data_IF_403566384067
#
_entry.id   IF_403566384067
#
_cell.length_a   1.000
_cell.length_b   1.000
_cell.length_c   1.000
_cell.angle_alpha   90.00
_cell.angle_beta   90.00
_cell.angle_gamma   90.00
#
_symmetry.space_group_name_H-M   'P 1'
#
loop_
_entity.id
_entity.type
_entity.pdbx_description
1 polymer ?
#
# COMPACT_ATOMS: atom_id res chain seq x y z
N UNK A 1 43.15 7.89 9.07
CA UNK A 1 41.87 7.51 8.49
C UNK A 1 41.87 6.33 8.50
N UNK A 2 40.22 5.64 8.85
CA UNK A 2 39.74 4.41 8.58
C UNK A 2 40.05 4.35 6.84
N UNK A 3 40.59 3.13 6.25
CA UNK A 3 40.68 2.86 4.90
C UNK A 3 39.62 2.61 4.49
N UNK A 4 38.84 3.39 3.13
CA UNK A 4 37.30 2.77 2.90
C UNK A 4 37.61 2.32 1.09
N UNK A 5 36.67 1.62 0.68
CA UNK A 5 36.90 0.97 -0.56
C UNK A 5 35.56 0.67 -0.84
N UNK A 6 35.13 1.24 -2.19
CA UNK A 6 34.16 1.03 -3.03
C UNK A 6 33.12 -0.26 -2.89
N UNK A 7 32.00 -0.37 -2.52
CA UNK A 7 31.07 -1.26 -2.53
C UNK A 7 29.75 -1.17 -3.65
N UNK A 8 29.36 -1.00 -4.26
CA UNK A 8 28.10 -0.77 -5.14
C UNK A 8 27.36 -2.20 -5.89
N UNK A 9 25.96 -1.98 -5.93
CA UNK A 9 25.68 -3.30 -6.85
C UNK A 9 26.45 -3.78 -7.96
N UNK A 10 26.54 -3.05 -8.70
CA UNK A 10 27.87 -4.10 -10.00
C UNK A 10 29.03 -4.52 -9.69
N UNK A 11 29.66 -4.20 -8.49
CA UNK A 11 30.80 -4.78 -7.80
C UNK A 11 30.71 -5.37 -6.81
N UNK A 12 28.76 -5.94 -6.12
CA UNK A 12 28.74 -6.51 -4.99
C UNK A 12 29.52 -7.91 -4.90
N UNK A 13 28.70 -8.97 -5.88
CA UNK A 13 29.07 -9.98 -6.08
C UNK A 13 31.17 -10.05 -5.34
N UNK A 14 31.95 -9.72 -6.71
CA UNK A 14 33.34 -9.85 -6.66
C UNK A 14 33.58 -8.61 -5.19
N UNK A 15 33.19 -7.89 -4.65
CA UNK A 15 33.59 -6.90 -4.08
C UNK A 15 33.74 -7.97 -2.36
N UNK A 16 32.78 -8.64 -2.43
CA UNK A 16 32.21 -9.36 -1.06
C UNK A 16 33.31 -10.41 -1.28
N UNK A 17 33.68 -11.47 -2.06
CA UNK A 17 34.42 -12.12 -2.16
C UNK A 17 36.04 -11.32 -1.35
N UNK A 18 36.25 -10.55 -1.87
CA UNK A 18 37.46 -9.62 -1.17
C UNK A 18 37.05 -9.22 0.36
N UNK A 19 36.01 -9.27 0.66
CA UNK A 19 35.53 -8.64 1.82
C UNK A 19 35.86 -9.96 3.17
N UNK A 20 34.96 -10.85 2.63
CA UNK A 20 35.27 -11.84 3.10
C UNK A 20 36.62 -12.70 3.83
N UNK A 21 37.21 -12.83 2.35
CA UNK A 21 38.81 -12.69 2.83
C UNK A 21 39.54 -12.10 3.73
N UNK A 22 39.30 -11.20 3.94
CA UNK A 22 39.57 -9.89 5.52
C UNK A 22 39.21 -10.50 6.38
N UNK A 23 37.53 -10.70 6.37
CA UNK A 23 37.08 -11.76 7.86
C UNK A 23 37.98 -12.84 8.01
N UNK A 24 37.97 -13.09 7.26
CA UNK A 24 38.77 -14.95 7.39
C UNK A 24 40.11 -14.75 7.85
N UNK A 25 40.63 -13.23 7.92
CA UNK A 25 41.95 -13.17 8.05
C UNK A 25 42.03 -12.29 9.54
N UNK A 26 41.17 -12.39 10.24
CA UNK A 26 40.61 -11.89 11.43
C UNK A 26 40.53 -10.29 11.58
N UNK A 27 40.10 -9.69 10.84
CA UNK A 27 40.32 -8.47 10.27
C UNK A 27 38.73 -7.56 10.38
N UNK A 28 38.30 -6.52 10.99
CA UNK A 28 37.21 -6.12 11.16
C UNK A 28 36.70 -5.23 10.07
N UNK A 29 35.29 -5.19 9.60
CA UNK A 29 34.62 -4.71 8.18
C UNK A 29 33.49 -3.96 8.90
N UNK A 30 33.49 -2.76 8.59
CA UNK A 30 31.80 -1.83 8.67
C UNK A 30 31.55 -1.65 7.12
N UNK A 31 30.03 -2.03 7.13
CA UNK A 31 29.93 -2.17 5.84
C UNK A 31 28.29 -0.57 6.08
N UNK A 32 28.82 1.02 4.90
CA UNK A 32 27.88 1.93 5.26
C UNK A 32 27.36 1.97 3.90
N UNK A 33 26.66 2.79 4.16
CA UNK A 33 25.57 3.09 2.67
C UNK A 33 25.32 5.08 2.88
N UNK A 34 25.30 5.46 1.11
CA UNK A 34 25.08 6.86 1.35
C UNK A 34 24.03 7.32 2.29
N UNK A 35 22.93 6.67 2.34
CA UNK A 35 22.10 7.22 3.29
C UNK A 35 20.89 6.04 3.90
N UNK A 36 20.78 6.04 5.38
CA UNK A 36 19.87 5.22 6.23
C UNK A 36 20.65 3.27 6.32
N UNK A 37 20.03 2.54 6.81
CA UNK A 37 20.41 1.31 7.02
C UNK A 37 20.51 0.59 5.69
N UNK A 38 22.43 0.13 5.68
CA UNK A 38 22.79 -0.79 4.25
C UNK A 38 22.23 -1.93 4.41
N UNK A 39 22.16 -2.80 3.33
CA UNK A 39 21.21 -3.55 2.65
C UNK A 39 19.60 -3.50 2.80
N UNK A 40 19.06 -2.70 2.72
CA UNK A 40 17.45 -2.28 2.62
C UNK A 40 17.63 -1.32 1.49
N UNK A 41 17.03 -1.41 0.31
CA UNK A 41 17.38 -1.26 -0.94
C UNK A 41 18.19 -0.99 -0.85
N UNK A 42 19.39 -0.98 -0.66
CA UNK A 42 20.88 -0.85 -1.00
C UNK A 42 21.99 -2.27 -1.38
N UNK A 43 22.94 -1.78 -1.73
CA UNK A 43 24.19 -3.49 -1.68
C UNK A 43 24.24 -3.79 -0.47
N UNK A 44 24.34 -5.20 -0.66
CA UNK A 44 24.98 -5.71 1.27
C UNK A 44 24.15 -6.75 1.27
N UNK A 45 22.91 -7.45 0.69
CA UNK A 45 22.73 -8.65 0.97
C UNK A 45 23.47 -9.72 0.31
N UNK A 46 24.50 -9.53 -0.37
CA UNK A 46 25.01 -10.44 -0.96
C UNK A 46 26.66 -10.60 0.06
N UNK A 47 26.61 -9.75 0.52
CA UNK A 47 28.00 -9.89 1.69
C UNK A 47 27.32 -10.65 2.88
N UNK A 48 26.18 -10.28 3.39
CA UNK A 48 25.56 -11.28 4.58
C UNK A 48 25.36 -12.61 4.58
N UNK A 49 24.70 -12.76 3.04
CA UNK A 49 24.95 -14.16 2.69
C UNK A 49 26.03 -15.03 2.80
N UNK A 50 27.25 -14.36 2.35
CA UNK A 50 28.37 -15.09 2.42
C UNK A 50 28.75 -15.07 3.52
N UNK A 51 28.77 -13.82 4.70
CA UNK A 51 29.23 -13.96 6.00
C UNK A 51 28.74 -15.28 6.90
N UNK A 52 26.92 -15.33 6.66
CA UNK A 52 26.32 -16.63 7.08
C UNK A 52 26.76 -18.30 6.91
N UNK A 53 27.02 -18.17 5.54
CA UNK A 53 27.93 -19.06 4.74
C UNK A 53 29.23 -19.61 5.58
N UNK A 54 29.96 -18.97 5.52
CA UNK A 54 31.28 -18.98 6.40
C UNK A 54 31.14 -18.50 8.09
N UNK A 55 29.78 -18.93 8.57
CA UNK A 55 29.36 -18.28 10.10
C UNK A 55 30.25 -17.64 11.14
N UNK A 56 30.36 -16.54 10.17
CA UNK A 56 31.38 -15.08 10.48
C UNK A 56 30.28 -14.23 11.21
N UNK A 57 30.38 -13.36 12.22
CA UNK A 57 29.62 -12.83 12.74
C UNK A 57 29.16 -11.59 12.42
N UNK A 58 27.96 -11.05 12.27
CA UNK A 58 27.31 -9.85 11.62
C UNK A 58 26.58 -8.96 12.76
N UNK A 59 27.31 -7.85 13.14
CA UNK A 59 26.61 -7.30 13.97
C UNK A 59 25.78 -5.57 13.47
N UNK A 60 24.39 -6.10 13.27
CA UNK A 60 23.18 -4.69 12.66
C UNK A 60 23.62 -3.69 14.02
N UNK A 61 23.57 -2.58 13.58
CA UNK A 61 23.91 -1.18 14.57
C UNK A 61 22.25 -0.52 13.97
N UNK A 62 21.25 -0.49 15.23
CA UNK A 62 20.29 0.34 15.00
C UNK A 62 20.46 1.54 14.27
N UNK A 63 19.78 2.62 14.12
CA UNK A 63 20.12 4.14 13.17
C UNK A 63 19.01 4.53 12.20
N UNK A 64 19.32 5.32 11.65
CA UNK A 64 18.25 6.13 10.64
C UNK A 64 17.55 5.29 9.30
N UNK A 65 16.61 5.44 9.25
CA UNK A 65 15.89 4.72 8.33
C UNK A 65 14.77 5.55 7.50
N UNK A 66 14.36 6.00 6.81
CA UNK A 66 13.46 6.88 6.12
C UNK A 66 12.15 6.12 5.81
N UNK A 67 12.51 4.65 6.17
CA UNK A 67 11.15 3.82 6.35
C UNK A 67 10.33 3.94 7.79
N UNK A 68 11.02 3.69 8.64
CA UNK A 68 10.75 3.77 9.87
C UNK A 68 10.31 5.30 10.11
N UNK A 69 11.26 6.05 10.06
CA UNK A 69 10.71 7.66 10.26
C UNK A 69 9.14 7.95 9.45
N UNK A 70 9.25 7.40 8.31
CA UNK A 70 7.79 7.98 7.59
C UNK A 70 6.87 6.97 8.48
N UNK A 71 6.59 5.53 8.72
CA UNK A 71 6.26 4.69 9.38
C UNK A 71 5.62 5.22 11.09
N UNK A 72 6.79 5.86 11.54
CA UNK A 72 6.13 6.45 13.09
C UNK A 72 5.36 7.81 12.97
N UNK A 73 5.13 8.36 11.96
CA UNK A 73 4.21 9.66 11.55
C UNK A 73 3.27 9.28 10.74
N UNK A 74 3.18 8.19 9.91
CA UNK A 74 1.87 7.51 9.47
C UNK A 74 0.60 8.20 9.98
N UNK A 75 0.52 7.89 11.31
CA UNK A 75 -0.55 7.41 12.30
C UNK A 75 -1.31 6.23 11.20
N UNK A 76 -1.17 5.25 11.31
CA UNK A 76 -1.28 3.92 11.54
C UNK A 76 -1.74 3.42 12.48
N UNK A 77 -2.76 2.41 12.35
CA UNK A 77 -3.13 2.15 14.10
C UNK A 77 -2.80 0.57 14.13
N UNK A 78 -2.93 0.06 12.74
CA UNK A 78 -3.02 -1.57 12.84
C UNK A 78 -1.69 -2.11 13.66
N UNK A 79 -0.69 -1.04 13.04
CA UNK A 79 0.71 -1.55 12.78
C UNK A 79 0.63 -2.53 11.16
N UNK A 80 -0.03 -2.38 10.23
CA UNK A 80 0.20 -3.74 9.51
C UNK A 80 0.52 -2.90 7.87
N UNK A 81 1.63 -3.29 8.17
CA UNK A 81 2.21 -2.74 6.25
C UNK A 81 3.32 -3.76 5.48
N UNK A 82 3.68 -3.29 4.45
CA UNK A 82 4.25 -4.23 3.31
C UNK A 82 5.41 -3.13 2.78
N UNK A 83 6.47 -3.12 3.04
CA UNK A 83 7.57 -2.54 2.77
C UNK A 83 8.12 -2.84 1.38
N UNK A 84 7.79 -2.49 -0.10
CA UNK A 84 8.02 -3.02 -1.01
C UNK A 84 9.52 -2.00 -1.93
N UNK A 85 10.00 -1.85 -0.95
CA UNK A 85 11.23 -0.65 -2.06
C UNK A 85 10.66 0.26 -3.04
N UNK A 86 11.81 -0.07 -4.11
CA UNK A 86 11.16 0.80 -5.45
C UNK A 86 10.01 -0.27 -6.04
N UNK A 87 9.16 0.48 -6.59
CA UNK A 87 8.56 -0.70 -7.82
C UNK A 87 9.38 -0.65 -8.85
N UNK A 88 9.48 -1.36 -9.96
CA UNK A 88 10.13 -2.09 -11.00
C UNK A 88 10.02 -0.14 -12.06
N UNK A 89 11.30 -0.25 -12.43
CA UNK A 89 11.31 1.21 -13.81
C UNK A 89 10.04 0.44 -14.95
N UNK A 90 10.23 -0.71 -15.42
CA UNK A 90 9.78 -0.88 -16.72
C UNK A 90 8.50 -0.74 -16.26
N UNK A 91 7.35 0.33 -17.09
CA UNK A 91 6.49 0.17 -17.51
C UNK A 91 5.48 -0.25 -16.95
N UNK A 92 5.28 -1.46 -17.73
CA UNK A 92 4.46 -3.09 -17.88
C UNK A 92 4.94 -3.59 -16.52
N UNK A 93 6.29 -4.26 -16.13
CA UNK A 93 6.26 -5.06 -15.12
C UNK A 93 5.68 -4.08 -13.81
N UNK A 94 6.03 -2.57 -14.09
CA UNK A 94 5.36 -2.06 -12.54
C UNK A 94 4.11 -1.88 -12.50
N UNK A 95 3.18 -2.16 -13.69
CA UNK A 95 1.78 -2.24 -13.76
C UNK A 95 1.31 -3.78 -13.19
N UNK A 96 1.78 -5.16 -13.93
CA UNK A 96 2.10 -6.30 -13.51
C UNK A 96 2.20 -6.19 -11.53
N UNK A 97 3.15 -5.80 -10.98
CA UNK A 97 3.60 -5.58 -9.79
C UNK A 97 2.78 -5.14 -9.39
N UNK A 98 1.99 -3.68 -9.15
CA UNK A 98 0.97 -3.04 -8.47
C UNK A 98 -0.61 -3.69 -8.84
N UNK A 99 -1.04 -4.35 -9.62
CA UNK A 99 -1.82 -5.57 -10.07
C UNK A 99 -2.09 -6.65 -8.84
N UNK A 100 -0.55 -7.11 -8.69
CA UNK A 100 -0.48 -7.99 -7.56
C UNK A 100 -1.10 -7.39 -5.80
N UNK A 101 -0.70 -6.48 -5.79
CA UNK A 101 -0.76 -5.47 -4.95
C UNK A 101 -2.23 -5.11 -4.65
N UNK A 102 -3.74 -4.78 -5.59
CA UNK A 102 -4.52 -4.18 -5.11
C UNK A 102 -5.80 -4.75 -4.40
N UNK A 103 -5.51 -6.09 -4.03
CA UNK A 103 -6.50 -6.29 -2.86
C UNK A 103 -5.61 -6.67 -1.54
N UNK A 104 -3.88 -5.89 -2.09
CA UNK A 104 -3.54 -6.17 -0.62
C UNK A 104 -4.24 -5.05 0.71
N UNK A 105 -4.55 -5.59 2.22
CA UNK A 105 -5.48 -4.83 2.67
C UNK A 105 -4.20 -3.97 3.87
N UNK A 106 -2.68 -4.47 4.13
CA UNK A 106 -1.97 -3.77 4.56
C UNK A 106 -1.88 -2.94 4.12
N UNK A 107 -0.81 -1.28 4.46
CA UNK A 107 -0.06 -0.21 4.03
C UNK A 107 0.88 -0.69 3.44
N UNK A 108 0.91 -0.28 1.96
CA UNK A 108 1.99 -0.42 0.86
C UNK A 108 3.09 0.97 0.88
N UNK A 109 4.43 0.33 1.43
CA UNK A 109 5.39 1.11 1.54
C UNK A 109 6.31 1.25 0.45
N UNK A 110 5.95 2.38 0.03
CA UNK A 110 6.63 2.60 -1.58
C UNK A 110 8.31 3.69 -1.06
N UNK A 111 9.39 3.20 -1.78
CA UNK A 111 10.54 4.35 -2.26
C UNK A 111 10.18 4.71 -3.55
N UNK A 112 10.48 5.78 -3.85
CA UNK A 112 10.38 6.69 -5.10
C UNK A 112 11.51 7.58 -5.64
N UNK A 113 11.98 7.52 -6.95
CA UNK A 113 12.79 8.96 -7.01
C UNK A 113 12.41 10.10 -8.21
N UNK A 114 12.45 11.23 -7.92
CA UNK A 114 12.05 12.43 -8.44
C UNK A 114 11.18 11.98 -9.78
N UNK A 115 12.30 11.60 -10.73
CA UNK A 115 12.02 11.43 -12.28
C UNK A 115 11.03 10.59 -12.71
N UNK A 116 10.28 9.43 -11.49
CA UNK A 116 9.59 8.22 -11.64
C UNK A 116 7.97 8.59 -11.42
N UNK A 117 8.17 9.77 -10.20
CA UNK A 117 7.23 9.45 -9.69
C UNK A 117 5.93 10.05 -9.88
N UNK A 118 5.66 10.89 -11.10
CA UNK A 118 4.39 10.80 -11.38
C UNK A 118 3.89 9.74 -12.31
N UNK A 119 5.15 8.86 -13.10
CA UNK A 119 4.60 7.99 -13.79
C UNK A 119 4.05 6.79 -12.88
N UNK A 120 4.84 6.61 -11.82
CA UNK A 120 3.97 5.60 -10.51
C UNK A 120 3.05 5.99 -10.03
N UNK A 121 2.46 7.31 -9.73
CA UNK A 121 1.62 7.80 -8.33
C UNK A 121 0.19 7.67 -9.61
N UNK A 122 0.92 7.72 -11.46
CA UNK A 122 -0.67 7.50 -12.17
C UNK A 122 -0.79 6.30 -12.72
N UNK A 123 0.31 5.43 -12.37
CA UNK A 123 -0.28 3.85 -12.68
C UNK A 123 -0.50 3.10 -11.31
N UNK A 124 -0.18 3.68 -10.18
CA UNK A 124 -0.85 3.33 -8.90
C UNK A 124 -2.55 3.92 -8.92
N UNK A 125 -2.75 4.90 -9.10
CA UNK A 125 -4.60 5.72 -9.34
C UNK A 125 -4.68 4.50 -9.83
N UNK A 126 -4.67 4.49 -11.46
CA UNK A 126 -5.01 3.86 -12.32
C UNK A 126 -5.43 2.06 -11.74
N UNK A 127 -4.26 1.34 -10.81
CA UNK A 127 -4.41 0.00 -10.74
C UNK A 127 -4.81 -0.24 -9.35
N UNK A 128 -4.61 0.63 -8.24
CA UNK A 128 -5.06 0.38 -6.76
C UNK A 128 -6.46 1.63 -6.12
N UNK A 129 -6.58 2.11 -7.14
CA UNK A 129 -8.03 2.93 -7.06
C UNK A 129 -7.08 4.17 -6.19
N UNK A 130 -8.35 5.06 -6.33
CA UNK A 130 -8.34 6.52 -5.25
C UNK A 130 -7.77 6.62 -3.71
N UNK A 131 -6.73 5.79 -3.60
CA UNK A 131 -6.40 5.71 -2.01
C UNK A 131 -5.99 6.57 -1.86
N UNK A 132 -5.91 6.78 -0.09
CA UNK A 132 -5.07 7.71 0.64
C UNK A 132 -4.19 7.22 0.44
N UNK A 133 -3.38 8.18 0.88
CA UNK A 133 -1.64 8.18 0.82
C UNK A 133 -0.90 8.82 2.30
N UNK A 134 0.19 8.75 2.76
CA UNK A 134 0.67 9.77 3.30
C UNK A 134 2.39 10.01 2.31
N UNK A 135 2.55 11.16 1.87
CA UNK A 135 4.23 11.23 0.80
C UNK A 135 4.74 12.11 1.97
N UNK A 136 5.63 11.32 2.48
CA UNK A 136 6.87 12.41 2.85
C UNK A 136 7.86 12.10 2.13
N UNK A 137 8.71 13.72 1.89
CA UNK A 137 9.52 14.06 0.65
C UNK A 137 10.86 14.93 1.82
N UNK A 138 11.55 14.75 1.22
CA UNK A 138 13.14 15.31 1.89
C UNK A 138 13.13 15.35 3.36
N UNK A 139 12.92 14.04 4.12
CA UNK A 139 12.82 13.64 5.46
C UNK A 139 13.70 13.79 6.19
N UNK A 140 14.17 14.78 6.92
CA UNK A 140 15.23 15.09 7.88
C UNK A 140 15.54 16.58 7.45
N UNK A 141 15.40 17.07 6.15
CA UNK A 141 16.39 18.01 5.62
C UNK A 141 15.38 19.62 5.42
N UNK A 142 16.13 20.41 4.94
CA UNK A 142 15.79 21.73 4.95
C UNK A 142 14.04 21.88 4.21
N UNK A 143 13.80 20.97 3.32
CA UNK A 143 12.77 20.86 2.78
C UNK A 143 11.75 19.95 2.97
N UNK A 144 11.92 19.26 3.90
CA UNK A 144 10.83 18.17 4.48
C UNK A 144 9.50 18.86 4.09
N UNK A 145 8.95 17.97 3.88
CA UNK A 145 7.44 17.87 3.34
C UNK A 145 6.38 16.26 3.74
N UNK A 146 5.37 16.50 4.93
CA UNK A 146 4.98 15.34 4.90
C UNK A 146 3.32 15.74 4.25
N UNK A 147 2.83 15.22 2.98
CA UNK A 147 1.40 15.56 2.17
C UNK A 147 0.31 14.05 2.85
N UNK A 148 -0.75 14.83 3.10
CA UNK A 148 -1.57 13.61 3.58
C UNK A 148 -2.56 13.75 2.66
N UNK A 149 -3.01 12.49 1.47
CA UNK A 149 -4.35 13.37 0.86
C UNK A 149 -4.62 12.07 0.02
N UNK A 150 -5.17 11.95 -1.11
CA UNK A 150 -5.68 11.03 -1.99
C UNK A 150 -4.76 10.53 -3.32
N UNK A 151 -4.41 9.72 -3.79
CA UNK A 151 -3.71 9.51 -4.97
C UNK A 151 -3.85 10.50 -5.92
N UNK A 152 -5.08 10.97 -6.31
CA UNK A 152 -5.42 11.51 -7.36
C UNK A 152 -5.05 13.56 -7.21
N UNK A 153 -5.24 13.58 -5.84
CA UNK A 153 -5.19 14.67 -5.16
C UNK A 153 -3.31 15.27 -5.28
N UNK A 154 -2.40 13.83 -4.70
CA UNK A 154 -1.35 14.12 -4.80
C UNK A 154 -0.73 14.53 -6.41
N UNK A 155 -1.45 13.64 -7.35
CA UNK A 155 -0.78 13.27 -8.44
C UNK A 155 -1.19 14.66 -9.02
N UNK A 156 -2.27 15.29 -8.92
CA UNK A 156 -2.68 16.76 -9.38
C UNK A 156 -1.57 18.28 -8.35
N UNK A 157 -1.25 17.78 -7.40
CA UNK A 157 -0.15 18.64 -6.83
C UNK A 157 0.91 18.60 -7.74
N UNK A 158 1.51 17.58 -8.46
CA UNK A 158 2.82 17.17 -8.97
C UNK A 158 2.31 18.00 -10.56
N UNK A 159 1.62 17.86 -10.91
CA UNK A 159 1.22 18.58 -12.17
C UNK A 159 1.93 20.08 -12.10
N UNK A 160 2.81 20.11 -13.74
CA UNK A 160 3.64 21.12 -14.17
C UNK A 160 4.84 21.62 -12.98
N UNK A 161 5.22 20.50 -11.67
CA UNK A 161 6.08 20.88 -10.76
C UNK A 161 7.31 19.65 -10.81
N UNK A 162 8.14 20.61 -10.84
CA UNK A 162 9.82 19.59 -11.02
C UNK A 162 10.00 19.39 -9.67
N UNK A 163 9.59 18.42 -9.07
CA UNK A 163 9.68 17.15 -7.96
C UNK A 163 11.09 17.10 -8.01
N UNK A 164 11.82 17.24 -6.73
CA UNK A 164 13.31 16.86 -6.10
C UNK A 164 13.22 16.16 -4.90
N UNK A 165 14.52 16.35 -4.61
CA UNK A 165 14.83 14.87 -3.50
C UNK A 165 13.82 13.36 -3.57
N UNK A 166 14.22 13.14 -2.56
CA UNK A 166 13.62 11.57 -1.92
C UNK A 166 12.22 11.50 -1.79
N UNK A 167 11.58 10.41 -2.05
CA UNK A 167 10.04 9.78 -1.49
C UNK A 167 9.77 8.70 -0.68
N UNK A 168 9.16 8.62 0.21
CA UNK A 168 8.44 7.61 1.11
C UNK A 168 7.15 7.68 0.61
N UNK A 169 6.00 6.65 0.16
CA UNK A 169 4.86 6.98 0.07
C UNK A 169 4.52 5.60 0.68
N UNK A 170 3.47 5.71 1.82
CA UNK A 170 2.58 4.94 2.43
C UNK A 170 1.08 4.90 1.76
N UNK A 171 1.03 4.16 0.85
CA UNK A 171 -0.48 4.35 0.49
C UNK A 171 -1.12 3.09 1.54
N UNK A 172 -2.21 3.35 1.79
CA UNK A 172 -3.68 2.57 2.53
C UNK A 172 -3.98 1.22 1.31
N UNK A 173 -3.91 0.49 2.19
CA UNK A 173 -4.30 -0.71 2.08
C UNK A 173 -5.73 -0.70 0.83
N UNK A 174 -6.31 -1.70 0.75
CA UNK A 174 -7.54 -1.88 -0.27
C UNK A 174 -8.62 -1.57 1.26
N UNK A 175 -9.45 -1.01 0.84
CA UNK A 175 -10.90 -0.54 1.60
C UNK A 175 -11.45 -1.85 1.52
N UNK A 176 -11.70 -2.42 2.40
CA UNK A 176 -13.16 -3.23 1.98
C UNK A 176 -14.10 -2.64 1.48
N UNK A 177 -14.99 -3.64 0.40
CA UNK A 177 -16.12 -3.08 -0.05
C UNK A 177 -16.94 -2.51 0.56
N UNK A 178 -17.47 -1.63 0.48
CA UNK A 178 -18.56 -0.88 1.15
C UNK A 178 -19.39 -1.83 1.30
N UNK A 179 -19.88 -2.75 2.66
CA UNK A 179 -20.50 -3.39 2.67
C UNK A 179 -21.94 -2.62 2.74
N UNK A 180 -22.99 -2.55 1.86
CA UNK A 180 -24.08 -1.50 1.51
C UNK A 180 -25.15 -1.87 3.58
N UNK A 181 -25.34 -1.28 4.30
CA UNK A 181 -25.52 -1.36 5.44
C UNK A 181 -26.79 -1.74 5.64
N UNK A 182 -27.81 -2.74 6.59
CA UNK A 182 -29.01 -3.37 6.37
C UNK A 182 -30.37 -2.12 6.45
N UNK A 183 -29.85 -1.58 6.76
CA UNK A 183 -30.94 0.33 6.74
C UNK A 183 -30.83 0.45 5.27
N UNK A 184 -29.64 0.82 4.87
CA UNK A 184 -29.72 0.76 2.83
C UNK A 184 -30.46 0.15 1.96
N UNK A 185 -30.19 -1.18 2.84
CA UNK A 185 -30.90 -2.55 1.66
C UNK A 185 -32.21 -1.91 2.18
N UNK A 186 -32.98 -2.02 3.11
CA UNK A 186 -34.20 -1.85 3.74
C UNK A 186 -35.03 -0.74 3.23
N UNK A 187 -33.95 0.60 3.37
CA UNK A 187 -34.75 1.82 2.33
C UNK A 187 -35.04 1.64 0.73
N UNK A 188 -34.13 0.56 0.19
CA UNK A 188 -33.91 0.58 -1.55
C UNK A 188 -35.21 -0.38 -1.48
N UNK A 189 -35.62 -1.28 -0.74
CA UNK A 189 -36.49 -2.24 -0.64
C UNK A 189 -37.95 -1.76 -0.50
N UNK A 190 -38.05 -0.95 0.62
CA UNK A 190 -39.27 0.21 0.84
C UNK A 190 -39.66 0.50 -0.55
N UNK A 191 -38.71 1.61 -1.59
CA UNK A 191 -38.83 2.62 -2.25
C UNK A 191 -39.26 2.07 -3.44
N UNK A 192 -38.50 0.41 -3.75
CA UNK A 192 -39.22 -0.58 -4.82
C UNK A 192 -40.47 -0.88 -4.59
N UNK A 193 -41.31 -1.01 -3.39
CA UNK A 193 -42.55 -1.62 -2.77
C UNK A 193 -43.30 -0.43 -3.27
N UNK A 194 -42.91 0.54 -2.71
CA UNK A 194 -43.96 1.83 -2.73
C UNK A 194 -43.63 2.19 -4.36
N UNK A 195 -43.15 2.12 -5.41
CA UNK A 195 -43.48 2.29 -6.69
C UNK A 195 -44.03 1.17 -7.32
N UNK A 196 -44.87 0.06 -6.69
CA UNK A 196 -46.00 -0.18 -7.05
C UNK A 196 -45.79 -1.14 -8.55
N UNK A 197 -44.40 -1.21 -9.15
CA UNK A 197 -44.33 -2.10 -10.63
C UNK A 197 -43.26 -2.71 -10.64
N UNK A 198 -42.87 -3.10 -9.13
CA UNK A 198 -41.67 -4.37 -9.08
C UNK A 198 -42.32 -5.11 -7.58
N UNK A 199 -42.24 -6.51 -8.52
CA UNK A 199 -42.16 -7.30 -7.47
C UNK A 199 -41.22 -7.68 -6.74
N UNK A 200 -41.12 -8.40 -5.61
CA UNK A 200 -40.18 -8.88 -4.77
C UNK A 200 -39.13 -9.63 -4.79
N UNK A 201 -39.31 -10.47 -6.10
CA UNK A 201 -38.79 -11.16 -6.72
C UNK A 201 -37.42 -10.30 -7.63
N UNK A 202 -38.00 -9.47 -8.01
CA UNK A 202 -37.29 -8.40 -8.72
C UNK A 202 -36.68 -7.39 -8.05
N UNK A 203 -37.29 -6.64 -7.15
CA UNK A 203 -36.23 -5.97 -5.97
C UNK A 203 -35.19 -6.18 -5.62
N UNK A 204 -35.10 -7.76 -5.22
CA UNK A 204 -34.13 -8.61 -4.66
C UNK A 204 -33.18 -8.68 -5.82
N UNK A 205 -34.12 -9.20 -6.47
CA UNK A 205 -33.11 -9.69 -7.69
C UNK A 205 -32.06 -8.15 -8.45
N UNK A 206 -32.59 -6.82 -8.45
CA UNK A 206 -32.20 -5.71 -8.95
C UNK A 206 -30.95 -5.38 -7.57
N UNK A 207 -31.29 -5.49 -6.49
CA UNK A 207 -30.22 -4.84 -5.32
C UNK A 207 -29.46 -5.76 -5.42
N UNK A 208 -29.44 -7.40 -5.28
CA UNK A 208 -28.31 -8.44 -5.18
C UNK A 208 -27.67 -8.65 -6.62
N UNK A 209 -28.06 -7.63 -7.43
CA UNK A 209 -26.94 -7.76 -8.55
C UNK A 209 -26.74 -6.48 -8.66
N UNK A 210 -27.09 -5.42 -8.28
CA UNK A 210 -26.43 -4.00 -8.24
C UNK A 210 -25.37 -3.97 -6.86
N UNK A 211 -25.46 -4.70 -5.65
CA UNK A 211 -24.72 -4.38 -4.70
C UNK A 211 -23.93 -5.68 -4.13
N UNK A 212 -23.72 -6.80 -5.42
CA UNK A 212 -23.05 -8.29 -5.70
C UNK A 212 -23.85 -8.58 -3.88
N UNK A 213 -24.85 -9.09 -3.48
CA UNK A 213 -25.23 -9.69 -2.24
C UNK A 213 -25.64 -10.80 -2.01
N UNK A 214 -25.46 -11.62 -1.25
CA UNK A 214 -26.29 -12.90 -1.00
C UNK A 214 -27.58 -12.48 -1.16
N UNK A 215 -28.22 -13.38 -2.31
CA UNK A 215 -30.08 -13.54 -1.94
C UNK A 215 -30.36 -13.86 -0.79
N UNK A 216 -30.01 -14.81 -0.71
CA UNK A 216 -30.69 -15.21 1.05
C UNK A 216 -30.42 -14.41 2.34
N UNK A 217 -29.65 -13.10 2.36
CA UNK A 217 -29.78 -12.05 3.06
C UNK A 217 -30.79 -11.30 3.13
N UNK A 218 -30.81 -10.46 1.85
CA UNK A 218 -31.75 -9.43 1.05
C UNK A 218 -33.04 -9.79 1.00
N UNK A 219 -33.43 -11.30 1.14
CA UNK A 219 -34.58 -12.04 0.46
C UNK A 219 -35.28 -12.13 2.15
N UNK A 220 -34.55 -12.58 2.95
CA UNK A 220 -34.82 -11.98 4.32
C UNK A 220 -35.70 -10.71 5.14
N UNK A 221 -35.06 -10.25 4.45
CA UNK A 221 -35.28 -8.23 4.76
C UNK A 221 -36.08 -7.58 3.63
N UNK A 222 -37.04 -8.43 2.67
CA UNK A 222 -37.61 -8.27 1.94
C UNK A 222 -39.10 -9.02 2.49
N UNK A 223 -39.04 -10.02 2.87
CA UNK A 223 -40.05 -10.66 3.57
C UNK A 223 -40.57 -9.65 4.42
N UNK A 224 -39.82 -9.32 5.66
CA UNK A 224 -39.97 -8.19 6.54
C UNK A 224 -40.99 -7.49 5.91
N UNK A 225 -40.30 -6.23 5.02
CA UNK A 225 -40.62 -5.23 4.55
C UNK A 225 -42.51 -5.55 3.84
N UNK A 226 -42.12 -6.72 2.93
CA UNK A 226 -43.53 -7.23 2.22
C UNK A 226 -44.79 -7.69 3.42
N UNK A 227 -44.55 -8.52 4.18
CA UNK A 227 -45.29 -8.60 5.40
C UNK A 227 -45.93 -7.71 6.28
N UNK A 228 -45.32 -6.20 6.65
CA UNK A 228 -45.78 -5.95 7.39
C UNK A 228 -46.87 -4.73 6.70
N UNK A 229 -47.15 -5.08 5.59
CA UNK A 229 -48.01 -4.16 4.90
C UNK A 229 -49.53 -5.41 4.45
N UNK A 230 -49.27 -6.04 4.35
CA UNK A 230 -50.81 -7.27 4.28
C UNK A 230 -51.83 -7.56 5.94
N UNK A 231 -50.67 -6.83 7.25
CA UNK A 231 -51.70 -6.49 8.83
C UNK A 231 -52.45 -5.61 8.80
N UNK A 232 -52.71 -4.49 7.69
CA UNK A 232 -52.71 -3.10 7.61
C UNK A 232 -53.90 -2.86 7.51
N UNK A 233 -54.55 -3.52 6.81
CA UNK A 233 -55.88 -3.11 5.93
C UNK A 233 -57.61 -4.00 7.16
N UNK A 234 -57.64 -3.97 7.90
CA UNK A 234 -58.16 -5.00 8.73
C UNK A 234 -58.65 -4.25 9.83
N UNK A 235 -59.22 -3.01 9.79
CA UNK A 235 -60.62 -2.47 10.82
C UNK A 235 -60.95 -1.23 10.03
N UNK A 236 -62.56 -1.22 9.22
CA UNK A 236 -63.40 -0.88 9.90
C UNK A 236 -64.25 -0.76 8.62
N UNK A 237 -65.31 -1.57 8.78
CA UNK A 237 -66.60 -1.56 9.21
C UNK A 237 -67.09 -0.60 10.25
#
# INVERSE_FOLDING_TARGET
STPTFSYYKEKEQSRSDKIIAKLLAGQDVALVSDAGTPGISDPGSVLVQKTIAENIRVEPIPGPSSLTAALSVAGINDNSFVFLGFAPSRKKQRQDFLHSLNQEKKHLVFFEAPHRLQSFLHDCLAILGDRKLLWCRELTKIHEELTRDSLSAVLSQCKDKKIKGESVFIIAGAADEPKISDSKIAELLTTYKESGTTSLKDAVQSITKEFKLSRSSVYKQALKIWKETSNGNNITE
#
